data_IF_329002077527
#
_entry.id   IF_329002077527
#
_cell.length_a   1.000
_cell.length_b   1.000
_cell.length_c   1.000
_cell.angle_alpha   90.00
_cell.angle_beta   90.00
_cell.angle_gamma   90.00
#
_symmetry.space_group_name_H-M   'P 1'
#
loop_
_entity.id
_entity.type
_entity.pdbx_description
1 polymer ?
#
# COMPACT_ATOMS: atom_id res chain seq x y z
N UNK A 1 7.64 9.59 14.51
CA UNK A 1 8.52 8.27 15.19
C UNK A 1 9.00 8.37 13.11
N UNK A 2 9.04 8.22 12.47
CA UNK A 2 9.71 7.94 10.80
C UNK A 2 10.98 8.55 10.96
N UNK A 3 10.64 9.84 10.86
CA UNK A 3 12.01 10.93 11.14
C UNK A 3 12.76 10.41 12.02
N UNK A 4 12.95 9.80 12.91
CA UNK A 4 13.81 9.68 14.42
C UNK A 4 14.47 8.24 13.83
N UNK A 5 14.05 7.76 12.95
CA UNK A 5 14.38 6.18 12.33
C UNK A 5 14.83 6.84 11.19
N UNK A 6 15.28 7.75 10.25
CA UNK A 6 15.23 7.97 9.16
C UNK A 6 14.75 7.01 8.41
N UNK A 7 13.84 6.52 8.40
CA UNK A 7 12.29 5.75 7.78
C UNK A 7 11.84 6.37 6.76
N UNK A 8 11.49 6.68 5.43
CA UNK A 8 10.66 6.67 4.32
C UNK A 8 9.25 5.59 4.35
N UNK A 9 8.49 6.08 4.01
CA UNK A 9 7.37 5.86 3.46
C UNK A 9 6.67 6.07 2.52
N UNK A 10 5.66 5.01 1.95
CA UNK A 10 5.01 5.62 1.08
C UNK A 10 3.17 6.07 1.69
N UNK A 11 2.78 6.35 1.24
CA UNK A 11 1.72 7.19 2.16
C UNK A 11 0.07 7.50 1.28
N UNK A 12 -0.46 6.29 0.93
CA UNK A 12 -1.29 5.82 0.17
C UNK A 12 -2.61 6.78 0.79
N UNK A 13 -3.02 7.65 -0.07
CA UNK A 13 -3.92 9.00 0.58
C UNK A 13 -5.40 8.78 -0.63
N UNK A 14 -6.40 8.77 -0.13
CA UNK A 14 -7.74 9.07 -0.86
C UNK A 14 -7.54 10.93 -0.82
N UNK A 15 -7.95 11.10 -2.83
CA UNK A 15 -7.86 12.43 -2.91
C UNK A 15 -8.89 13.28 -2.04
N UNK A 16 -10.02 12.37 -1.71
CA UNK A 16 -10.84 13.39 -0.84
C UNK A 16 -10.36 13.81 0.24
N UNK A 17 -9.56 12.82 0.95
CA UNK A 17 -8.89 13.15 1.87
C UNK A 17 -7.71 14.69 2.10
N UNK A 18 -6.89 14.22 1.26
CA UNK A 18 -6.04 14.87 0.55
C UNK A 18 -5.99 16.39 0.53
N UNK A 19 -7.06 16.61 0.09
CA UNK A 19 -7.89 17.73 -0.12
C UNK A 19 -8.45 18.47 1.06
N UNK A 20 -8.99 17.93 1.85
CA UNK A 20 -9.44 18.26 3.30
C UNK A 20 -8.30 18.64 3.88
N UNK A 21 -7.19 18.10 3.85
CA UNK A 21 -5.93 17.86 4.61
C UNK A 21 -5.01 18.55 3.93
N UNK A 22 -4.68 19.39 3.35
CA UNK A 22 -3.29 20.06 2.39
C UNK A 22 -2.30 20.21 3.34
N UNK A 23 -2.20 20.57 4.04
CA UNK A 23 -1.12 21.04 5.01
C UNK A 23 -0.74 19.64 5.37
N UNK A 24 -1.15 19.21 5.89
CA UNK A 24 -0.60 17.47 6.31
C UNK A 24 -0.26 16.65 4.98
N UNK A 25 -0.47 16.73 4.17
CA UNK A 25 -0.27 16.04 2.83
C UNK A 25 1.20 16.75 2.81
N UNK A 26 1.17 17.96 2.41
CA UNK A 26 2.48 18.77 2.19
C UNK A 26 3.57 18.83 3.28
N UNK A 27 3.10 18.60 4.31
CA UNK A 27 3.86 18.22 5.44
C UNK A 27 4.59 16.80 5.42
N UNK A 28 3.86 15.67 4.92
CA UNK A 28 4.11 14.25 4.79
C UNK A 28 5.65 14.05 3.90
N UNK A 29 5.47 15.16 2.91
CA UNK A 29 5.83 15.44 1.42
C UNK A 29 7.36 15.83 1.96
N UNK A 30 7.15 17.03 2.69
CA UNK A 30 8.18 17.32 2.88
C UNK A 30 9.22 16.74 3.80
N UNK A 31 8.84 15.88 4.61
CA UNK A 31 9.43 14.73 5.08
C UNK A 31 9.87 13.47 4.17
N UNK A 32 9.80 14.18 3.32
CA UNK A 32 10.36 12.93 2.15
C UNK A 32 10.06 11.90 2.07
N UNK A 33 8.54 11.98 1.98
CA UNK A 33 7.90 10.49 1.89
C UNK A 33 7.17 10.70 1.12
N UNK A 34 6.43 9.62 0.22
CA UNK A 34 6.16 9.78 -0.87
C UNK A 34 4.56 9.75 -0.55
N UNK A 35 4.13 10.21 -1.68
CA UNK A 35 2.38 10.36 -1.49
C UNK A 35 1.59 9.26 -2.70
N UNK A 36 1.00 8.86 -2.43
CA UNK A 36 0.05 7.32 -3.54
C UNK A 36 -0.81 7.53 -3.23
N UNK A 37 -1.48 6.91 -4.42
CA UNK A 37 -2.76 7.48 -4.67
C UNK A 37 -4.20 5.93 -3.82
N UNK A 38 -5.06 6.13 -3.08
CA UNK A 38 -6.13 5.29 -2.62
C UNK A 38 -7.23 5.48 -3.19
N UNK A 39 -7.47 5.84 -4.63
CA UNK A 39 -8.48 6.41 -5.08
C UNK A 39 -8.83 7.67 -4.88
N UNK A 40 -10.28 8.28 -5.30
CA UNK A 40 -10.73 8.98 -4.85
C UNK A 40 -10.97 9.07 -3.45
N UNK A 41 -12.20 8.28 -3.22
CA UNK A 41 -12.85 8.31 -1.74
C UNK A 41 -12.73 6.63 -1.66
N UNK A 42 -12.51 6.21 -0.39
CA UNK A 42 -12.46 4.92 0.54
C UNK A 42 -13.72 4.25 0.18
N UNK A 43 -14.91 4.86 0.74
CA UNK A 43 -16.08 3.77 0.35
C UNK A 43 -16.83 3.45 -1.09
N UNK A 44 -16.39 3.89 -2.32
CA UNK A 44 -17.02 3.80 -3.53
C UNK A 44 -15.68 3.70 -4.17
N UNK A 45 -16.05 3.16 -5.58
CA UNK A 45 -14.68 3.39 -6.49
C UNK A 45 -15.38 3.01 -8.00
N UNK A 46 -15.25 4.35 -8.59
CA UNK A 46 -15.37 3.92 -10.20
C UNK A 46 -14.20 3.93 -10.77
N UNK A 47 -13.81 3.66 -11.82
CA UNK A 47 -12.86 3.33 -12.86
C UNK A 47 -12.00 4.81 -13.27
N UNK A 48 -12.97 5.87 -13.67
CA UNK A 48 -12.78 7.17 -13.73
C UNK A 48 -12.01 7.85 -12.10
N UNK A 49 -12.30 7.54 -11.36
CA UNK A 49 -11.50 7.95 -9.71
C UNK A 49 -9.99 7.58 -10.03
N UNK A 50 -9.26 6.51 -10.95
CA UNK A 50 -8.05 6.62 -11.31
C UNK A 50 -7.41 7.51 -11.30
N UNK A 51 -8.07 7.91 -12.76
CA UNK A 51 -7.15 9.82 -12.81
C UNK A 51 -7.63 10.55 -12.24
N UNK A 52 -8.60 10.79 -11.70
CA UNK A 52 -8.99 11.93 -10.83
C UNK A 52 -8.27 12.31 -10.00
N UNK A 53 -7.94 11.15 -8.80
CA UNK A 53 -7.32 10.83 -7.52
C UNK A 53 -5.49 11.00 -8.25
N UNK A 54 -4.91 10.57 -9.22
CA UNK A 54 -3.71 10.53 -9.12
C UNK A 54 -3.46 12.46 -9.54
N UNK A 55 -4.39 12.87 -10.85
CA UNK A 55 -4.24 14.24 -11.17
C UNK A 55 -4.62 15.18 -9.72
N UNK A 56 -5.69 15.06 -9.04
CA UNK A 56 -6.31 15.62 -8.04
C UNK A 56 -4.72 15.92 -6.70
N UNK A 57 -4.30 14.28 -6.43
CA UNK A 57 -2.85 14.39 -6.01
C UNK A 57 -1.52 15.18 -6.65
N UNK A 58 -1.50 14.78 -8.09
CA UNK A 58 -0.61 15.71 -8.28
C UNK A 58 -0.38 17.46 -8.35
N UNK A 59 -1.72 17.68 -8.47
CA UNK A 59 -2.22 19.18 -8.41
C UNK A 59 -1.96 19.82 -7.27
N UNK A 60 -2.20 18.64 -6.06
CA UNK A 60 -1.80 19.41 -4.63
C UNK A 60 -0.49 19.86 -4.46
N UNK A 61 0.44 18.68 -4.80
CA UNK A 61 1.39 18.05 -4.44
C UNK A 61 2.65 18.77 -5.35
N UNK A 62 2.21 19.00 -6.58
CA UNK A 62 3.30 19.24 -7.61
C UNK A 62 4.50 18.04 -7.76
N UNK A 63 3.78 17.31 -7.65
CA UNK A 63 5.00 15.57 -8.19
C UNK A 63 4.49 14.30 -8.40
N UNK A 64 4.38 13.98 -9.56
CA UNK A 64 4.33 12.49 -9.80
C UNK A 64 3.89 11.59 -9.25
N UNK A 65 2.29 11.35 -9.05
CA UNK A 65 1.55 9.92 -8.36
C UNK A 65 2.12 8.78 -8.82
N UNK A 66 2.84 8.31 -8.49
CA UNK A 66 3.23 6.74 -9.29
C UNK A 66 2.85 5.56 -8.80
N UNK A 67 2.16 5.67 -7.74
CA UNK A 67 1.70 4.34 -6.85
C UNK A 67 0.07 4.63 -6.68
N UNK A 68 -0.18 3.33 -6.51
CA UNK A 68 -1.81 3.06 -6.42
C UNK A 68 -2.08 1.83 -5.14
N UNK A 69 -2.98 2.15 -4.56
CA UNK A 69 -3.49 0.65 -3.77
C UNK A 69 -5.19 1.10 -3.73
N UNK A 70 -5.46 -0.02 -4.14
CA UNK A 70 -7.37 0.04 -4.14
C UNK A 70 -7.47 -0.47 -1.90
N UNK A 71 -8.98 0.76 -1.99
CA UNK A 71 -9.57 0.61 -1.04
C UNK A 71 -9.50 -0.83 -0.55
N UNK A 72 -9.79 -1.41 0.89
CA UNK A 72 -10.10 -2.60 0.90
C UNK A 72 -9.19 -3.44 0.23
N UNK A 73 -7.89 -3.57 -0.13
CA UNK A 73 -6.94 -4.40 -1.04
C UNK A 73 -8.22 -5.41 -2.20
N UNK A 74 -9.12 -4.69 -2.97
CA UNK A 74 -10.14 -5.00 -3.73
C UNK A 74 -9.51 -5.62 -4.78
N UNK A 75 -9.93 -6.44 -5.70
CA UNK A 75 -9.07 -6.90 -7.17
C UNK A 75 -9.43 -5.49 -7.72
N UNK A 76 -8.44 -5.12 -8.38
CA UNK A 76 -8.18 -3.74 -9.40
C UNK A 76 -8.57 -4.24 -11.03
N UNK A 77 -8.25 -3.70 -12.05
CA UNK A 77 -8.12 -4.13 -13.43
C UNK A 77 -7.09 -3.35 -13.95
N UNK A 78 -5.55 -4.55 -13.61
CA UNK A 78 -4.05 -3.38 -13.96
C UNK A 78 -4.18 -2.79 -15.37
N UNK A 79 -5.14 -3.14 -16.23
CA UNK A 79 -4.82 -2.16 -17.45
C UNK A 79 -5.42 -1.07 -17.40
N UNK A 80 -6.83 -0.83 -16.74
CA UNK A 80 -7.05 0.33 -16.50
C UNK A 80 -6.39 0.85 -14.79
N UNK A 81 -5.63 0.70 -13.96
CA UNK A 81 -4.44 1.39 -13.56
C UNK A 81 -3.35 1.99 -14.38
N UNK A 82 -2.70 0.96 -15.22
CA UNK A 82 -1.84 1.28 -16.20
C UNK A 82 -2.35 2.40 -17.53
N UNK A 83 -3.90 3.03 -17.95
CA UNK A 83 -4.09 3.67 -19.01
C UNK A 83 -4.19 4.78 -17.75
N UNK A 84 -4.50 4.69 -16.50
CA UNK A 84 -4.26 6.40 -16.07
C UNK A 84 -3.12 6.56 -15.37
N UNK A 85 -2.15 6.12 -15.77
CA UNK A 85 -0.48 6.44 -15.66
C UNK A 85 0.36 6.14 -14.39
N UNK A 86 -0.53 5.38 -13.39
CA UNK A 86 0.72 4.61 -12.32
C UNK A 86 1.47 3.66 -12.72
N UNK A 87 2.62 3.72 -11.84
CA UNK A 87 3.95 2.90 -12.48
C UNK A 87 3.85 1.73 -11.59
N UNK A 88 3.13 1.60 -10.37
CA UNK A 88 2.77 0.50 -9.55
C UNK A 88 1.61 0.10 -9.00
N UNK A 89 1.31 -0.87 -8.60
CA UNK A 89 -0.08 -1.10 -7.96
C UNK A 89 0.42 -2.01 -6.35
N UNK A 90 0.28 -1.52 -5.05
CA UNK A 90 -0.14 -2.36 -4.31
C UNK A 90 -0.97 -2.73 -3.45
N UNK A 91 -1.97 -3.05 -3.75
CA UNK A 91 -3.18 -3.95 -3.72
C UNK A 91 -3.47 -5.08 -3.45
N UNK A 92 -2.43 -6.06 -3.64
CA UNK A 92 -2.30 -7.49 -2.74
C UNK A 92 -1.99 -8.10 -1.83
N UNK A 93 -2.57 -8.74 -1.24
CA UNK A 93 -2.18 -9.45 -0.35
C UNK A 93 -1.98 -11.19 -1.08
N UNK A 94 -1.01 -12.14 -1.06
CA UNK A 94 -0.56 -13.16 -2.07
C UNK A 94 -0.83 -14.50 -0.64
N UNK A 95 -2.22 -14.38 0.12
CA UNK A 95 -2.58 -15.41 0.77
C UNK A 95 -3.93 -15.75 1.07
N UNK A 96 -4.71 -16.50 1.63
CA UNK A 96 -6.07 -16.94 1.48
C UNK A 96 -6.18 -15.98 2.97
N UNK A 97 -7.42 -15.67 2.88
CA UNK A 97 -8.60 -15.02 4.12
C UNK A 97 -9.61 -15.76 4.17
N UNK A 98 -10.11 -16.86 4.47
CA UNK A 98 -11.53 -16.95 4.23
C UNK A 98 -12.34 -16.61 4.12
N UNK A 99 -13.68 -16.18 3.44
CA UNK A 99 -14.95 -15.68 3.77
C UNK A 99 -14.51 -14.06 3.05
N UNK A 100 -13.08 -13.88 2.74
CA UNK A 100 -13.15 -12.72 1.88
C UNK A 100 -12.17 -12.89 0.50
N UNK A 101 -10.97 -13.94 0.28
CA UNK A 101 -10.18 -14.12 -0.87
C UNK A 101 -9.38 -14.81 -0.94
N UNK A 102 -9.34 -15.73 -1.81
CA UNK A 102 -7.77 -16.35 -2.09
C UNK A 102 -6.82 -16.48 -2.88
N UNK A 103 -5.64 -15.89 -2.30
CA UNK A 103 -4.48 -15.06 -3.59
C UNK A 103 -3.21 -15.97 -3.55
N UNK A 104 -3.10 -17.52 -2.51
CA UNK A 104 -2.07 -18.69 -2.50
C UNK A 104 -1.52 -18.63 -3.61
N UNK A 105 -2.31 -18.56 -5.18
CA UNK A 105 -1.46 -18.85 -6.20
C UNK A 105 -0.69 -17.80 -6.62
N UNK A 106 -0.60 -16.81 -6.57
CA UNK A 106 -0.44 -15.12 -6.63
C UNK A 106 1.26 -15.14 -6.08
N UNK A 107 1.97 -14.16 -6.90
CA UNK A 107 3.66 -14.30 -6.60
C UNK A 107 3.62 -13.40 -5.08
N UNK A 108 4.82 -14.16 -4.47
CA UNK A 108 4.94 -13.33 -2.94
C UNK A 108 5.48 -11.83 -3.55
N UNK A 109 6.19 -11.99 -4.06
CA UNK A 109 7.56 -10.75 -4.58
C UNK A 109 6.78 -9.84 -5.61
N UNK A 110 7.48 -9.10 -6.25
CA UNK A 110 7.17 -7.69 -7.24
C UNK A 110 6.92 -8.57 -8.23
N UNK A 111 6.01 -8.30 -9.16
CA UNK A 111 6.07 -8.63 -10.65
C UNK A 111 5.53 -7.66 -11.42
N UNK A 112 5.52 -8.21 -12.81
CA UNK A 112 5.06 -7.01 -14.01
C UNK A 112 3.91 -8.00 -14.12
N UNK A 113 2.67 -6.99 -14.43
CA UNK A 113 1.27 -7.42 -14.44
C UNK A 113 0.93 -6.17 -15.69
N UNK A 114 0.20 -5.95 -16.87
CA UNK A 114 -0.27 -5.66 -17.12
C UNK A 114 0.35 -3.64 -17.64
N UNK A 115 1.76 -4.35 -17.97
CA UNK A 115 2.54 -3.04 -17.75
C UNK A 115 2.90 -2.09 -16.22
N UNK A 116 1.96 -2.22 -15.36
CA UNK A 116 2.04 -2.32 -14.16
C UNK A 116 2.77 -3.03 -12.84
N UNK A 117 3.96 -2.39 -12.31
CA UNK A 117 4.50 -3.19 -11.10
C UNK A 117 3.58 -3.93 -9.92
N UNK A 118 3.86 -5.19 -9.67
CA UNK A 118 2.94 -5.08 -8.47
C UNK A 118 4.09 -5.39 -7.69
N UNK A 119 3.28 -4.70 -5.83
CA UNK A 119 3.92 -4.67 -5.05
C UNK A 119 3.36 -5.25 -3.71
N UNK A 120 3.14 -6.75 -4.18
CA UNK A 120 2.19 -7.68 -2.95
C UNK A 120 2.60 -7.24 -1.54
N UNK A 121 1.87 -7.31 -0.11
CA UNK A 121 2.31 -7.01 0.85
C UNK A 121 2.70 -8.44 1.27
N UNK A 122 4.18 -8.59 1.93
CA UNK A 122 4.26 -9.87 2.41
C UNK A 122 3.94 -11.00 2.95
N UNK A 123 3.87 -11.96 2.94
CA UNK A 123 3.83 -13.23 3.55
C UNK A 123 4.91 -13.97 4.06
N UNK A 124 4.33 -14.97 5.31
CA UNK A 124 5.58 -15.55 5.07
C UNK A 124 6.08 -16.97 4.08
N UNK A 125 7.07 -17.37 3.84
CA UNK A 125 7.21 -18.72 2.29
C UNK A 125 6.21 -19.92 2.29
N UNK A 126 6.35 -20.24 3.38
CA UNK A 126 5.48 -21.81 3.38
C UNK A 126 4.22 -21.63 3.30
N UNK A 127 3.48 -21.17 4.63
CA UNK A 127 2.29 -20.89 4.32
C UNK A 127 1.67 -19.74 4.40
N UNK A 128 2.45 -19.31 4.09
CA UNK A 128 1.27 -17.48 3.36
C UNK A 128 0.75 -17.03 4.62
N UNK A 129 1.20 -17.19 5.75
CA UNK A 129 0.99 -15.86 6.63
C UNK A 129 1.30 -15.07 6.42
N UNK A 130 0.09 -13.61 6.82
CA UNK A 130 0.18 -12.46 6.11
C UNK A 130 0.98 -11.52 7.35
N UNK A 131 2.21 -10.84 6.79
CA UNK A 131 2.59 -10.02 7.82
C UNK A 131 2.29 -8.70 7.53
N UNK A 132 1.20 -7.63 7.64
CA UNK A 132 0.99 -6.82 7.76
C UNK A 132 0.20 -6.75 9.21
N UNK A 133 -0.26 -4.88 9.43
CA UNK A 133 -0.64 -4.32 11.09
C UNK A 133 -1.27 -5.50 11.74
N UNK A 134 -2.29 -5.93 11.18
CA UNK A 134 -3.02 -7.26 12.32
C UNK A 134 -2.13 -8.10 12.62
N UNK A 135 -1.08 -8.64 11.98
CA UNK A 135 -0.11 -9.27 12.77
C UNK A 135 1.29 -9.17 13.63
N UNK A 136 1.30 -7.91 13.40
CA UNK A 136 2.19 -6.75 14.61
C UNK A 136 1.57 -6.44 15.68
N UNK A 137 0.08 -6.11 15.36
CA UNK A 137 -0.19 -6.03 16.85
C UNK A 137 -0.78 -7.67 18.10
N UNK A 138 -1.29 -8.40 16.95
CA UNK A 138 -1.29 -9.76 17.44
C UNK A 138 -0.63 -10.45 17.83
N UNK A 139 0.70 -10.25 17.85
CA UNK A 139 2.05 -11.47 17.62
C UNK A 139 3.13 -10.61 18.39
N UNK A 140 3.66 -11.24 19.44
CA UNK A 140 4.79 -11.03 19.99
C UNK A 140 6.14 -10.13 19.57
N UNK A 141 6.28 -9.57 19.63
CA UNK A 141 7.15 -8.62 18.73
C UNK A 141 8.48 -9.12 18.35
N UNK A 142 8.60 -10.20 19.12
CA UNK A 142 10.18 -11.37 18.67
C UNK A 142 9.47 -12.04 17.66
N UNK A 143 8.74 -13.08 17.87
CA UNK A 143 7.80 -13.56 16.77
C UNK A 143 7.85 -12.86 15.41
N UNK A 144 6.98 -11.65 15.64
CA UNK A 144 7.09 -11.37 13.96
C UNK A 144 8.36 -10.73 13.61
N UNK A 145 9.38 -9.67 14.01
CA UNK A 145 10.48 -9.71 13.92
C UNK A 145 11.17 -10.96 13.11
N UNK A 146 11.25 -12.20 13.83
CA UNK A 146 11.84 -13.80 13.37
C UNK A 146 11.23 -13.90 12.37
N UNK A 147 9.51 -13.73 11.78
CA UNK A 147 8.76 -14.42 10.60
C UNK A 147 9.23 -13.05 9.31
N UNK A 148 9.53 -12.12 9.85
CA UNK A 148 9.52 -10.94 9.24
C UNK A 148 10.91 -10.75 8.55
N UNK A 149 12.61 -11.42 9.03
CA UNK A 149 13.48 -11.48 8.68
C UNK A 149 13.80 -12.92 7.95
N UNK A 150 12.88 -13.74 8.36
CA UNK A 150 12.80 -14.75 7.07
C UNK A 150 12.27 -14.99 6.32
N UNK A 151 10.98 -14.40 6.08
CA UNK A 151 10.09 -13.35 4.59
C UNK A 151 11.63 -12.77 3.73
N UNK A 152 12.02 -11.95 4.49
CA UNK A 152 12.90 -11.10 4.01
C UNK A 152 14.57 -12.01 3.56
N UNK A 153 14.65 -12.54 3.89
CA UNK A 153 16.31 -13.71 4.33
C UNK A 153 15.63 -14.51 2.49
N UNK A 154 14.57 -15.09 2.20
CA UNK A 154 13.95 -15.43 1.45
C UNK A 154 13.70 -14.94 -0.13
N UNK A 155 13.06 -13.94 0.19
CA UNK A 155 12.15 -13.21 -0.92
C UNK A 155 13.10 -12.23 -1.16
N UNK A 156 14.68 -11.79 -0.21
CA UNK A 156 15.12 -10.41 -0.83
C UNK A 156 13.42 -9.06 -0.58
N UNK A 157 13.14 -9.48 -0.23
CA UNK A 157 11.72 -8.45 -0.86
C UNK A 157 10.88 -8.15 0.68
N UNK A 158 10.63 -6.98 1.35
CA UNK A 158 9.53 -7.52 2.30
C UNK A 158 9.08 -5.39 2.62
N UNK A 159 7.33 -5.75 2.43
CA UNK A 159 6.73 -4.79 2.47
C UNK A 159 5.19 -5.43 3.53
N UNK A 160 5.49 -4.14 4.37
CA UNK A 160 4.28 -4.15 5.44
C UNK A 160 3.72 -3.09 5.29
N UNK A 161 2.09 -2.33 5.51
CA UNK A 161 1.12 -1.63 5.88
C UNK A 161 0.87 -1.62 7.06
N UNK A 162 0.48 -0.26 7.53
CA UNK A 162 0.00 0.02 8.56
C UNK A 162 -1.60 1.34 8.16
N UNK A 163 -1.68 1.44 8.87
CA UNK A 163 -3.25 2.67 8.77
C UNK A 163 -2.72 3.57 10.14
N UNK A 164 -2.98 5.29 10.11
CA UNK A 164 -2.59 6.26 10.81
C UNK A 164 -3.55 6.04 12.17
N UNK A 165 -4.37 5.75 12.39
CA UNK A 165 -5.05 5.43 13.41
C UNK A 165 -4.48 4.20 14.64
N UNK A 166 -3.89 3.27 14.27
CA UNK A 166 -3.04 2.06 14.86
C UNK A 166 -1.75 2.91 15.73
N UNK A 167 -1.49 4.62 15.07
CA UNK A 167 -0.69 5.31 16.38
C UNK A 167 -0.83 6.26 17.50
N UNK A 168 -2.44 6.30 17.19
CA UNK A 168 -2.95 6.98 18.17
C UNK A 168 -3.69 6.76 19.12
N UNK A 169 -3.69 6.93 20.44
CA UNK A 169 -4.27 6.72 21.21
C UNK A 169 -5.43 6.81 21.19
N UNK A 170 -6.51 5.80 21.02
CA UNK A 170 -8.10 6.05 21.07
C UNK A 170 -8.47 6.43 22.75
#
# INVERSE_FOLDING_TARGET
>A
CLARHRVKATFFCTANFALHAKDLILDIQKGGHEIASHGFYHSSFETADLRKSKEALEELTGQPVNGFRMARMMPGEEEEIHKAGYLYNSSLNPTCIPGRYNHLGQPRTYFMKDGVLQLPASVTPIVRFPLFWLAYHNLPASLYRKLALWTWKEDGYFLTYFHPWEFTSL
#
